data_IF_034037563407
#
_entry.id   IF_034037563407
#
_cell.length_a   1.000
_cell.length_b   1.000
_cell.length_c   1.000
_cell.angle_alpha   90.00
_cell.angle_beta   90.00
_cell.angle_gamma   90.00
#
_symmetry.space_group_name_H-M   'P 1'
#
loop_
_entity.id
_entity.type
_entity.pdbx_description
1 polymer ?
#
# COMPACT_ATOMS: atom_id res chain seq x y z
N UNK A 1 -33.57 -19.18 -6.42
CA UNK A 1 -32.01 -19.40 -6.33
C UNK A 1 -30.97 -18.43 -7.10
N UNK A 2 -30.79 -17.07 -6.76
CA UNK A 2 -29.91 -16.10 -7.39
C UNK A 2 -29.01 -15.80 -6.43
N UNK A 3 -28.73 -16.63 -5.90
CA UNK A 3 -27.55 -16.55 -4.25
C UNK A 3 -26.24 -17.07 -4.94
N UNK A 4 -25.80 -17.60 -6.03
CA UNK A 4 -24.90 -18.20 -6.36
C UNK A 4 -23.81 -16.78 -7.49
N UNK A 5 -24.40 -16.01 -7.92
CA UNK A 5 -23.86 -15.12 -8.97
C UNK A 5 -23.50 -13.99 -8.35
N UNK A 6 -24.00 -13.17 -7.27
CA UNK A 6 -23.51 -12.20 -7.01
C UNK A 6 -22.45 -12.62 -5.91
N UNK A 7 -22.18 -13.87 -4.97
CA UNK A 7 -21.18 -14.16 -4.31
C UNK A 7 -20.21 -14.37 -4.80
N UNK A 8 -20.36 -14.93 -6.00
CA UNK A 8 -19.08 -15.07 -7.27
C UNK A 8 -18.16 -14.07 -7.78
N UNK A 9 -18.58 -13.12 -8.22
CA UNK A 9 -18.72 -11.25 -8.51
C UNK A 9 -18.15 -10.86 -7.45
N UNK A 10 -18.42 -10.81 -5.87
CA UNK A 10 -17.81 -9.92 -4.90
C UNK A 10 -16.54 -11.11 -4.68
N UNK A 11 -17.05 -12.28 -4.41
CA UNK A 11 -15.27 -13.18 -3.92
C UNK A 11 -14.27 -12.67 -5.36
N UNK A 12 -14.69 -12.46 -6.57
CA UNK A 12 -13.42 -11.75 -7.42
C UNK A 12 -13.06 -10.26 -7.36
N UNK A 13 -13.59 -9.36 -7.09
CA UNK A 13 -14.02 -8.08 -6.81
C UNK A 13 -12.60 -8.31 -5.48
N UNK A 14 -12.96 -9.01 -4.04
CA UNK A 14 -11.93 -8.71 -3.47
C UNK A 14 -10.51 -9.32 -3.34
N UNK A 15 -10.50 -10.69 -4.26
CA UNK A 15 -9.17 -10.98 -4.66
C UNK A 15 -8.72 -9.85 -5.48
N UNK A 16 -9.26 -9.51 -6.40
CA UNK A 16 -8.38 -8.07 -7.37
C UNK A 16 -8.22 -7.28 -6.63
N UNK A 17 -9.07 -7.06 -5.80
CA UNK A 17 -8.22 -6.05 -4.49
C UNK A 17 -7.19 -6.27 -4.02
N UNK A 18 -7.34 -7.11 -3.23
CA UNK A 18 -6.02 -7.67 -2.22
C UNK A 18 -4.91 -8.24 -3.51
N UNK A 19 -5.14 -8.68 -4.27
CA UNK A 19 -3.84 -9.00 -5.92
C UNK A 19 -3.09 -7.37 -6.19
N UNK A 20 -4.18 -6.42 -6.23
CA UNK A 20 -3.86 -5.27 -6.26
C UNK A 20 -2.79 -4.32 -5.01
N UNK A 21 -3.24 -4.51 -4.17
CA UNK A 21 -2.85 -4.54 -2.86
C UNK A 21 -0.70 -4.67 -2.73
N UNK A 22 -0.96 -6.62 -2.76
CA UNK A 22 0.38 -6.98 -2.43
C UNK A 22 0.86 -6.48 -3.75
N UNK A 23 0.27 -6.72 -5.04
CA UNK A 23 1.25 -6.08 -6.23
C UNK A 23 2.06 -4.23 -5.92
N UNK A 24 1.30 -3.85 -5.51
CA UNK A 24 1.63 -2.60 -4.94
C UNK A 24 2.63 -2.08 -3.68
N UNK A 25 2.76 -3.46 -2.68
CA UNK A 25 3.37 -3.40 -1.68
C UNK A 25 4.76 -4.09 -1.74
N UNK A 26 4.98 -5.14 -2.78
CA UNK A 26 5.94 -5.31 -4.01
C UNK A 26 6.71 -4.66 -4.69
N UNK A 27 5.83 -3.49 -5.80
CA UNK A 27 6.43 -2.83 -5.98
C UNK A 27 7.38 -1.47 -5.22
N UNK A 28 6.37 -1.28 -3.78
CA UNK A 28 6.92 -0.30 -2.91
C UNK A 28 8.30 -0.60 -2.32
N UNK A 29 8.38 -1.69 -2.17
CA UNK A 29 9.44 -2.78 -1.56
C UNK A 29 10.71 -2.34 -2.04
N UNK A 30 10.51 -2.43 -3.36
CA UNK A 30 11.55 -2.77 -4.78
C UNK A 30 12.05 -1.20 -4.40
N UNK A 31 11.27 -0.26 -4.66
CA UNK A 31 11.56 1.25 -4.81
C UNK A 31 12.19 1.83 -3.90
N UNK A 32 12.04 0.93 -2.35
CA UNK A 32 12.92 1.47 -0.76
C UNK A 32 14.42 0.84 -1.11
N UNK A 33 14.63 -0.40 -1.68
CA UNK A 33 15.64 -0.92 -2.29
C UNK A 33 16.76 -0.31 -3.48
N UNK A 34 16.11 0.25 -3.97
CA UNK A 34 16.98 1.20 -5.91
C UNK A 34 16.92 2.69 -4.93
N UNK A 35 16.53 3.03 -3.78
CA UNK A 35 16.39 4.41 -3.65
C UNK A 35 15.86 5.61 -4.71
N UNK A 36 14.72 5.11 -5.34
CA UNK A 36 13.97 5.75 -6.53
C UNK A 36 12.85 6.65 -5.48
N UNK A 37 13.51 7.44 -4.74
CA UNK A 37 12.18 8.35 -3.75
C UNK A 37 11.47 8.82 -4.61
N UNK A 38 11.62 9.41 -5.77
CA UNK A 38 9.92 10.05 -6.37
C UNK A 38 8.73 8.61 -6.62
N UNK A 39 9.63 7.86 -7.40
CA UNK A 39 8.51 6.67 -7.74
C UNK A 39 8.23 6.06 -6.69
N UNK A 40 8.94 6.07 -5.52
CA UNK A 40 8.26 5.53 -3.95
C UNK A 40 7.47 6.65 -3.78
N UNK A 41 7.36 7.61 -4.03
CA UNK A 41 6.19 8.62 -3.04
C UNK A 41 4.95 7.95 -3.89
N UNK A 42 5.07 7.84 -5.14
CA UNK A 42 4.00 7.77 -6.22
C UNK A 42 3.40 6.71 -5.70
N UNK A 43 3.86 5.68 -5.22
CA UNK A 43 3.78 4.29 -5.28
C UNK A 43 3.31 4.19 -3.66
N UNK A 44 3.29 5.34 -2.48
CA UNK A 44 2.86 5.49 -1.16
C UNK A 44 1.84 6.30 -0.62
N UNK A 45 1.48 7.02 -2.41
CA UNK A 45 0.17 7.96 -2.61
C UNK A 45 -1.07 6.92 -3.25
N UNK A 46 -0.28 6.50 -3.94
CA UNK A 46 -1.49 5.16 -4.34
C UNK A 46 -1.83 4.16 -3.19
N UNK A 47 -0.74 3.85 -2.51
CA UNK A 47 -1.24 3.16 -1.50
C UNK A 47 -2.41 4.14 -0.27
N UNK A 48 -1.59 5.07 0.07
CA UNK A 48 -3.28 6.12 0.31
C UNK A 48 -4.45 6.07 -0.13
N UNK A 49 -4.32 6.15 -1.04
CA UNK A 49 -5.62 6.10 -2.27
C UNK A 49 -6.51 4.92 -2.06
N UNK A 50 -6.08 3.88 -2.24
CA UNK A 50 -6.68 2.77 -2.02
C UNK A 50 -7.29 2.00 -0.89
N UNK A 51 -6.23 2.50 0.31
CA UNK A 51 -6.54 1.83 1.60
C UNK A 51 -7.96 2.82 2.16
N UNK A 52 -7.83 4.40 1.46
CA UNK A 52 -8.75 5.18 2.17
C UNK A 52 -9.93 4.79 2.61
N UNK A 53 -10.76 3.75 2.04
CA UNK A 53 -11.92 3.43 2.44
C UNK A 53 -11.31 2.41 3.38
N UNK A 54 -10.97 2.07 3.85
CA UNK A 54 -10.63 0.81 5.05
C UNK A 54 -9.75 1.40 6.18
N UNK A 55 -8.91 2.42 5.75
CA UNK A 55 -9.05 3.27 6.88
C UNK A 55 -9.54 3.92 8.00
N UNK A 56 -9.65 4.46 9.48
CA UNK A 56 -9.98 5.39 10.35
C UNK A 56 -9.84 6.45 9.69
N UNK A 57 -10.74 7.79 9.89
CA UNK A 57 -10.22 8.88 10.22
C UNK A 57 -8.97 9.35 10.80
N UNK A 58 -8.42 9.08 11.60
CA UNK A 58 -7.26 9.07 12.63
C UNK A 58 -5.66 8.50 12.07
N UNK A 59 -6.46 7.26 11.34
CA UNK A 59 -5.49 6.74 10.69
C UNK A 59 -4.73 7.33 9.21
N UNK A 60 -6.01 8.18 8.33
CA UNK A 60 -5.99 8.88 7.43
C UNK A 60 -5.18 10.36 8.00
N UNK A 61 -5.23 10.47 8.58
CA UNK A 61 -4.84 12.10 9.18
C UNK A 61 -3.34 11.39 9.73
N UNK A 62 -2.79 10.95 10.41
CA UNK A 62 -1.54 10.49 10.54
C UNK A 62 -0.98 10.22 9.02
N UNK A 63 -1.44 9.31 8.22
CA UNK A 63 -0.40 9.01 7.54
C UNK A 63 -0.53 10.71 6.32
N UNK A 64 -1.53 11.80 5.96
CA UNK A 64 -1.39 12.84 5.73
C UNK A 64 -0.13 13.77 6.75
N UNK A 65 -0.13 13.61 7.65
CA UNK A 65 0.82 14.43 8.86
C UNK A 65 1.83 13.80 8.32
N UNK A 66 2.38 12.55 8.19
CA UNK A 66 3.45 12.05 7.60
C UNK A 66 3.96 12.61 6.55
N UNK A 67 3.08 12.48 5.22
CA UNK A 67 3.31 13.01 3.72
C UNK A 67 4.08 14.17 3.72
N UNK A 68 3.08 15.16 4.87
CA UNK A 68 3.51 16.97 5.04
C UNK A 68 4.44 16.87 5.94
N UNK A 69 5.20 16.18 6.49
CA UNK A 69 6.70 16.30 7.69
C UNK A 69 7.23 15.80 6.07
N UNK A 70 7.14 15.96 5.30
CA UNK A 70 8.19 15.65 4.27
C UNK A 70 9.21 17.27 4.33
N UNK A 71 11.18 16.79 3.93
CA UNK A 71 11.65 18.45 4.10
C UNK A 71 11.19 19.12 2.48
N UNK A 72 10.97 20.08 3.05
CA UNK A 72 11.01 21.46 1.73
C UNK A 72 11.87 21.12 0.81
N UNK A 73 11.78 20.98 -0.67
CA UNK A 73 12.60 20.97 -1.34
C UNK A 73 13.36 19.63 -1.36
N UNK A 74 13.00 18.36 -1.09
CA UNK A 74 13.65 16.99 -1.37
C UNK A 74 13.82 16.79 -2.41
N UNK A 75 13.00 16.95 -3.31
CA UNK A 75 13.59 17.42 -4.91
C UNK A 75 13.33 18.30 -5.10
N UNK A 76 14.56 18.62 -6.32
CA UNK A 76 15.29 19.80 -7.07
C UNK A 76 14.46 19.92 -8.11
N UNK A 77 14.04 21.11 -8.89
CA UNK A 77 13.22 21.04 -9.88
C UNK A 77 13.35 20.39 -11.38
N UNK A 78 14.59 19.86 -11.00
CA UNK A 78 15.15 18.88 -12.28
C UNK A 78 15.01 17.73 -12.07
N UNK A 79 14.26 17.06 -11.06
CA UNK A 79 14.03 15.98 -10.31
C UNK A 79 15.16 15.61 -9.96
N UNK A 80 15.91 15.94 -9.91
CA UNK A 80 17.58 15.27 -8.82
C UNK A 80 17.02 14.87 -7.56
N UNK A 81 17.27 14.37 -6.52
CA UNK A 81 17.22 13.96 -4.68
C UNK A 81 18.31 15.47 -3.96
N UNK A 82 17.74 15.80 -3.56
CA UNK A 82 18.86 16.73 -2.57
C UNK A 82 19.27 15.60 -1.65
N UNK A 83 21.05 15.35 -1.62
CA UNK A 83 21.46 14.55 -0.88
C UNK A 83 20.82 14.61 0.94
N UNK A 84 21.22 15.85 1.20
CA UNK A 84 20.89 16.38 2.63
C UNK A 84 20.03 16.29 3.64
N UNK A 85 18.83 15.78 2.31
CA UNK A 85 17.28 15.24 3.33
C UNK A 85 16.72 13.97 2.66
N UNK A 86 17.51 13.42 1.62
CA UNK A 86 17.55 11.90 1.20
C UNK A 86 17.44 11.14 2.35
N UNK A 87 18.21 10.83 3.08
CA UNK A 87 18.02 10.09 4.67
C UNK A 87 16.81 10.58 5.24
N UNK A 88 16.50 11.58 5.71
CA UNK A 88 15.00 11.79 6.39
C UNK A 88 13.93 11.23 5.56
N UNK A 89 13.84 11.69 3.93
CA UNK A 89 12.89 11.39 3.06
C UNK A 89 12.78 10.15 3.11
N UNK A 90 13.57 8.91 2.98
CA UNK A 90 13.84 7.77 3.46
C UNK A 90 13.41 7.04 4.52
N UNK A 91 13.82 7.99 5.71
CA UNK A 91 13.13 7.57 7.17
C UNK A 91 11.18 7.49 6.71
N UNK A 92 10.85 8.69 6.20
CA UNK A 92 9.33 9.06 6.49
C UNK A 92 9.11 8.29 5.53
N UNK A 93 9.13 7.65 4.62
CA UNK A 93 8.97 6.39 3.28
C UNK A 93 8.54 4.66 3.86
N UNK A 94 9.64 4.94 4.86
CA UNK A 94 9.50 3.26 5.66
C UNK A 94 8.88 3.71 6.45
N UNK A 95 8.38 4.93 7.41
CA UNK A 95 7.48 4.82 8.64
C UNK A 95 6.06 4.98 8.05
N UNK A 96 5.84 5.48 6.39
CA UNK A 96 4.42 5.22 5.93
C UNK A 96 4.57 3.68 5.58
N UNK A 97 5.39 3.58 5.38
CA UNK A 97 5.21 1.99 4.30
C UNK A 97 4.89 0.38 5.37
N UNK A 98 5.33 0.87 6.35
CA UNK A 98 5.23 0.16 7.57
C UNK A 98 3.83 0.34 8.41
N UNK A 99 3.29 1.80 8.18
CA UNK A 99 1.96 2.46 8.28
C UNK A 99 1.18 1.50 7.76
N UNK A 100 0.81 1.27 6.37
CA UNK A 100 0.47 0.98 5.43
C UNK A 100 0.09 -0.76 5.91
N UNK A 101 1.41 -1.82 5.54
CA UNK A 101 1.61 -2.75 5.93
C UNK A 101 0.36 -2.74 7.28
N UNK A 102 0.59 -2.58 8.65
CA UNK A 102 -0.23 -2.42 9.77
C UNK A 102 -1.59 -2.51 9.42
N UNK A 103 -2.13 -1.21 8.80
CA UNK A 103 -3.78 -1.42 8.53
C UNK A 103 -4.09 -2.15 7.18
N UNK A 104 -3.07 -2.68 6.80
CA UNK A 104 -3.55 -3.88 5.86
C UNK A 104 -3.94 -5.50 6.60
N UNK A 105 -2.71 -5.36 8.03
CA UNK A 105 -2.84 -6.80 8.14
C UNK A 105 -4.25 -6.51 9.58
N UNK A 106 -3.73 -5.44 10.23
CA UNK A 106 -5.58 -5.29 11.27
C UNK A 106 -6.49 -5.45 10.33
N UNK A 107 -6.72 -4.93 9.02
CA UNK A 107 -8.14 -5.53 7.99
C UNK A 107 -7.75 -6.53 6.72
N UNK A 108 -7.53 -7.52 6.90
CA UNK A 108 -7.35 -8.67 6.63
C UNK A 108 -7.15 -8.05 4.71
N UNK A 109 -6.42 -7.19 4.50
CA UNK A 109 -5.79 -6.27 3.46
C UNK A 109 -4.24 -7.27 2.75
N UNK A 110 -4.12 -8.19 3.36
CA UNK A 110 -2.64 -8.79 2.72
C UNK A 110 -3.25 -10.12 2.22
N UNK A 111 -2.97 -11.02 0.81
CA UNK A 111 -2.73 -11.58 0.13
C UNK A 111 -2.28 -12.87 1.24
N UNK A 112 -2.71 -14.03 1.56
CA UNK A 112 -2.91 -14.91 2.52
C UNK A 112 -1.39 -15.41 1.66
N UNK A 113 -0.23 -15.78 2.71
CA UNK A 113 0.97 -16.69 2.04
C UNK A 113 0.04 -17.89 2.02
N UNK A 114 -0.26 -18.44 0.82
CA UNK A 114 -0.83 -19.99 -0.02
C UNK A 114 -2.21 -20.12 0.66
N UNK A 115 -3.01 -19.82 -0.44
CA UNK A 115 -3.98 -20.61 -0.95
C UNK A 115 -3.29 -21.71 -1.96
N UNK A 116 -3.06 -22.91 -1.63
CA UNK A 116 -3.05 -23.56 -2.70
C UNK A 116 -4.07 -23.93 -3.30
N UNK A 117 -4.00 -23.58 -4.54
CA UNK A 117 -5.14 -22.78 -5.35
C UNK A 117 -6.10 -24.62 -5.56
N UNK A 118 -5.59 -25.52 -4.98
CA UNK A 118 -5.94 -27.43 -5.19
C UNK A 118 -6.44 -27.64 -3.94
N UNK A 119 -6.88 -26.47 -2.68
CA UNK A 119 -7.75 -26.56 -1.34
C UNK A 119 -8.61 -26.01 -0.88
N UNK A 120 -8.90 -25.01 -1.44
CA UNK A 120 -10.24 -24.27 -1.71
C UNK A 120 -11.49 -25.24 -2.62
N UNK A 121 -11.20 -26.66 -1.20
CA UNK A 121 -12.15 -27.63 -1.39
C UNK A 121 -13.37 -26.81 -0.41
N UNK A 122 -13.96 -26.45 -0.72
CA UNK A 122 -15.54 -25.61 0.31
C UNK A 122 -16.21 -27.26 0.74
N UNK A 123 -15.76 -27.41 2.33
CA UNK A 123 -16.92 -28.70 2.35
C UNK A 123 -18.35 -27.72 2.66
N UNK A 124 -19.00 -28.52 1.53
CA UNK A 124 -20.45 -27.92 1.70
C UNK A 124 -21.27 -28.61 3.21
#
# INVERSE_FOLDING_TARGET
MAEGIGEKETWNMANATLQRFDSILKRSSILAQTGKLEDWKRCLMDLRRNLFPFMTPTEFTDATKKFDSLPKGWIYPNGNLNPKTSAKVNQIFDEMYMMFISIMKKKGLLMPKTVDAGKAVIDM
#
